data_IF_491464203940
#
_entry.id   IF_491464203940
#
_cell.length_a   1.000
_cell.length_b   1.000
_cell.length_c   1.000
_cell.angle_alpha   90.00
_cell.angle_beta   90.00
_cell.angle_gamma   90.00
#
_symmetry.space_group_name_H-M   'P 1'
#
loop_
_entity.id
_entity.type
_entity.pdbx_description
1 polymer ?
#
# COMPACT_ATOMS: atom_id res chain seq x y z
N UNK A 1 -15.42 -18.56 22.33
CA UNK A 1 -16.75 -18.71 22.25
C UNK A 1 -17.16 -16.57 22.09
N UNK A 2 -17.35 -16.30 20.98
CA UNK A 2 -17.71 -15.02 20.50
C UNK A 2 -18.71 -14.68 21.67
N UNK A 3 -18.72 -13.39 22.32
CA UNK A 3 -19.28 -12.58 23.24
C UNK A 3 -19.45 -11.71 22.29
N UNK A 4 -20.94 -11.22 21.31
CA UNK A 4 -21.19 -10.66 21.45
C UNK A 4 -22.09 -9.33 22.11
N UNK A 5 -20.89 -8.49 21.96
CA UNK A 5 -21.15 -7.17 23.61
C UNK A 5 -22.12 -6.15 22.37
N UNK A 6 -23.36 -5.95 22.31
CA UNK A 6 -23.81 -5.09 21.53
C UNK A 6 -23.73 -3.62 22.15
N UNK A 7 -23.04 -3.58 22.72
CA UNK A 7 -22.41 -2.21 23.91
C UNK A 7 -20.86 -1.69 23.28
N UNK A 8 -20.39 -2.78 22.43
CA UNK A 8 -19.14 -2.27 21.79
C UNK A 8 -19.37 -0.97 21.18
N UNK A 9 -18.44 -0.02 20.94
CA UNK A 9 -17.74 0.69 20.22
C UNK A 9 -17.80 0.50 18.73
N UNK A 10 -17.60 -0.26 18.63
CA UNK A 10 -17.44 -1.47 17.34
C UNK A 10 -19.17 -1.12 16.62
N UNK A 11 -19.95 -1.76 17.78
CA UNK A 11 -21.48 -1.74 16.77
C UNK A 11 -22.07 -0.96 15.96
N UNK A 12 -21.69 0.35 17.13
CA UNK A 12 -22.17 1.86 16.33
C UNK A 12 -21.65 2.04 15.05
N UNK A 13 -20.82 2.01 14.52
CA UNK A 13 -20.33 1.77 13.01
C UNK A 13 -21.72 2.31 12.26
N UNK A 14 -22.00 3.46 11.68
CA UNK A 14 -22.87 4.04 11.02
C UNK A 14 -23.15 3.07 9.48
N UNK A 15 -23.99 2.48 9.07
CA UNK A 15 -24.33 1.64 8.05
C UNK A 15 -23.85 2.39 6.76
N UNK A 16 -23.33 4.01 6.90
CA UNK A 16 -22.98 4.29 5.73
C UNK A 16 -20.93 4.11 5.86
N UNK A 17 -20.88 3.79 6.41
CA UNK A 17 -19.28 3.51 7.18
C UNK A 17 -19.16 2.11 6.62
N UNK A 18 -19.62 1.34 6.88
CA UNK A 18 -19.94 -0.19 6.01
C UNK A 18 -19.57 -0.41 4.71
N UNK A 19 -20.77 0.35 3.96
CA UNK A 19 -21.23 0.41 2.81
C UNK A 19 -19.64 1.35 2.46
N UNK A 20 -19.01 2.35 2.85
CA UNK A 20 -17.95 2.99 1.50
C UNK A 20 -16.47 1.71 2.24
N UNK A 21 -16.54 1.06 3.09
CA UNK A 21 -15.62 0.08 3.81
C UNK A 21 -15.76 -1.26 2.21
N UNK A 22 -16.66 -1.41 1.84
CA UNK A 22 -17.02 -2.42 0.84
C UNK A 22 -16.97 -2.34 -0.21
N UNK A 23 -17.44 -1.04 -0.57
CA UNK A 23 -17.01 -0.60 -1.26
C UNK A 23 -15.76 0.15 -2.38
N UNK A 24 -14.86 0.37 -1.30
CA UNK A 24 -13.67 0.40 -1.53
C UNK A 24 -13.15 -0.87 -1.80
N UNK A 25 -11.94 -0.93 -2.42
CA UNK A 25 -11.44 -2.23 -2.81
C UNK A 25 -10.04 -2.43 -1.86
N UNK A 26 -9.49 -1.61 -1.87
CA UNK A 26 -8.44 -1.37 -0.67
C UNK A 26 -9.07 -1.35 1.26
N UNK A 27 -10.48 -0.93 1.07
CA UNK A 27 -10.39 -0.93 2.37
C UNK A 27 -11.30 -2.16 2.51
N UNK A 28 -11.62 -2.79 1.85
CA UNK A 28 -12.28 -3.87 1.83
C UNK A 28 -11.35 -5.09 1.66
N UNK A 29 -10.47 -5.12 1.15
CA UNK A 29 -9.11 -6.52 1.33
C UNK A 29 -8.63 -5.60 3.12
N UNK A 30 -8.07 -4.57 3.36
CA UNK A 30 -7.70 -4.54 4.73
C UNK A 30 -8.66 -5.00 5.71
N UNK A 31 -9.58 -5.18 5.66
CA UNK A 31 -10.94 -5.49 6.79
C UNK A 31 -11.08 -6.95 6.40
N UNK A 32 -10.97 -7.81 5.63
CA UNK A 32 -10.51 -8.99 5.53
C UNK A 32 -9.74 -9.30 5.89
N UNK A 33 -8.18 -8.69 5.74
CA UNK A 33 -7.16 -8.90 5.82
C UNK A 33 -7.23 -9.16 7.85
N UNK A 34 -7.57 -8.07 8.42
CA UNK A 34 -8.01 -7.97 9.80
C UNK A 34 -8.65 -9.22 10.22
N UNK A 35 -9.69 -9.66 9.19
CA UNK A 35 -11.14 -10.49 9.79
C UNK A 35 -10.20 -11.55 10.18
N UNK A 36 -9.01 -12.07 9.27
CA UNK A 36 -8.14 -13.63 8.70
C UNK A 36 -7.12 -13.35 9.67
N UNK A 37 -6.99 -11.86 10.43
CA UNK A 37 -5.96 -11.91 11.76
C UNK A 37 -4.59 -11.82 10.84
N UNK A 38 -4.57 -11.31 10.28
CA UNK A 38 -3.42 -10.79 8.90
C UNK A 38 -3.32 -9.05 9.57
N UNK A 39 -2.33 -8.72 10.38
CA UNK A 39 -2.08 -7.43 10.40
C UNK A 39 -0.86 -6.86 9.08
N UNK A 40 -1.69 -6.25 8.73
CA UNK A 40 -0.48 -4.97 7.75
C UNK A 40 0.46 -4.35 8.71
N UNK A 41 1.91 -4.33 8.44
CA UNK A 41 2.75 -4.08 9.45
C UNK A 41 2.93 -2.45 9.64
N UNK A 42 2.27 -1.49 8.62
CA UNK A 42 2.11 -0.03 8.52
C UNK A 42 0.82 0.29 9.15
N UNK A 43 -0.41 -0.73 9.82
CA UNK A 43 -1.50 -0.12 10.52
C UNK A 43 -1.11 -0.99 12.20
N UNK A 44 -0.51 -1.55 12.55
CA UNK A 44 0.63 -1.86 14.13
C UNK A 44 1.29 -0.19 14.41
N UNK A 45 -0.14 0.14 14.98
CA UNK A 45 0.23 0.76 16.16
C UNK A 45 1.87 0.82 17.11
N UNK A 46 1.75 -0.63 17.33
CA UNK A 46 2.84 -1.12 18.40
C UNK A 46 3.87 -1.12 17.19
N UNK A 47 4.03 -1.16 15.82
CA UNK A 47 5.44 -1.38 15.27
C UNK A 47 5.91 0.04 15.22
N UNK A 48 4.83 1.00 14.93
CA UNK A 48 5.30 2.40 14.81
C UNK A 48 6.00 3.30 16.48
N UNK A 49 4.98 2.52 17.30
CA UNK A 49 5.98 2.77 18.60
C UNK A 49 7.16 2.05 19.16
N UNK A 50 7.37 0.68 18.94
CA UNK A 50 8.46 0.30 18.79
C UNK A 50 9.43 0.84 17.76
N UNK A 51 9.11 1.10 16.74
CA UNK A 51 10.44 1.75 16.13
C UNK A 51 10.75 3.68 16.35
N UNK A 52 10.13 3.83 17.03
CA UNK A 52 9.83 4.88 17.80
C UNK A 52 10.98 4.71 19.16
N UNK A 53 10.32 3.51 19.60
CA UNK A 53 11.78 3.71 21.14
C UNK A 53 12.74 2.81 20.32
N UNK A 54 13.04 2.00 19.83
CA UNK A 54 14.58 1.97 19.43
C UNK A 54 14.87 2.67 18.68
N UNK A 55 15.01 3.43 18.04
CA UNK A 55 15.38 4.36 17.13
C UNK A 55 15.91 3.60 15.44
N UNK A 56 15.02 3.17 15.91
CA UNK A 56 15.09 1.77 14.02
C UNK A 56 13.93 2.77 12.68
N UNK A 57 14.76 3.56 11.64
CA UNK A 57 14.35 4.20 11.11
C UNK A 57 13.81 2.95 10.14
N UNK A 58 12.23 2.57 9.98
CA UNK A 58 11.79 1.51 9.27
C UNK A 58 12.03 1.46 8.05
N UNK A 59 12.78 0.76 8.04
CA UNK A 59 13.51 0.59 6.36
C UNK A 59 12.36 -0.17 5.33
N UNK A 60 11.64 0.40 5.05
CA UNK A 60 10.69 0.27 3.95
C UNK A 60 11.23 -0.79 3.15
N UNK A 61 10.98 -2.05 2.89
CA UNK A 61 11.27 -3.08 1.82
C UNK A 61 10.95 -2.52 0.76
N UNK A 62 11.64 -1.89 -0.21
CA UNK A 62 11.83 -2.10 -1.47
C UNK A 62 11.15 -3.19 -2.11
N UNK A 63 10.45 -2.98 -3.02
CA UNK A 63 10.14 -4.43 -3.65
C UNK A 63 11.01 -4.49 -4.59
N UNK A 64 11.43 -6.26 -4.74
CA UNK A 64 12.35 -6.77 -5.75
C UNK A 64 12.43 -5.73 -7.52
N UNK A 65 11.17 -5.55 -7.86
CA UNK A 65 10.73 -5.10 -9.10
C UNK A 65 10.90 -4.04 -9.29
N UNK A 66 11.04 -2.88 -8.13
CA UNK A 66 11.03 -1.40 -8.09
C UNK A 66 12.48 -0.73 -8.34
N UNK A 67 13.08 -2.11 -7.57
CA UNK A 67 14.32 -1.47 -6.96
C UNK A 67 15.49 -0.88 -8.19
N UNK A 68 15.36 -1.21 -9.45
CA UNK A 68 15.97 -0.38 -10.44
C UNK A 68 15.16 1.17 -10.36
N UNK A 69 13.83 1.07 -10.38
CA UNK A 69 12.75 2.48 -11.20
C UNK A 69 13.22 3.66 -9.55
N UNK A 70 13.31 2.80 -8.85
CA UNK A 70 13.00 3.76 -7.68
C UNK A 70 14.71 4.08 -7.02
N UNK A 71 15.81 3.08 -7.55
CA UNK A 71 16.86 3.82 -7.29
C UNK A 71 17.25 4.74 -8.12
N UNK A 72 17.26 4.87 -9.57
CA UNK A 72 17.08 6.05 -10.34
C UNK A 72 16.43 7.39 -10.54
N UNK A 73 15.35 7.12 -9.49
CA UNK A 73 14.04 8.44 -9.62
C UNK A 73 14.80 8.82 -8.24
N UNK A 74 15.56 8.35 -7.10
CA UNK A 74 16.28 8.96 -6.49
C UNK A 74 17.69 9.67 -6.53
N UNK A 75 17.96 9.42 -7.83
CA UNK A 75 18.94 9.99 -8.01
C UNK A 75 19.04 11.25 -8.62
N UNK A 76 17.64 10.97 -9.52
CA UNK A 76 17.44 12.30 -10.21
C UNK A 76 16.27 13.17 -8.88
N UNK A 77 16.05 13.11 -7.77
CA UNK A 77 15.43 13.65 -7.29
C UNK A 77 16.39 14.51 -5.88
N UNK A 78 17.64 13.36 -6.17
CA UNK A 78 19.11 14.31 -5.60
C UNK A 78 19.88 15.39 -6.52
N UNK A 79 20.06 14.98 -7.28
CA UNK A 79 20.03 16.16 -8.20
C UNK A 79 19.10 17.16 -8.64
N UNK A 80 17.99 17.11 -8.57
CA UNK A 80 16.96 18.31 -8.60
C UNK A 80 17.05 19.16 -7.71
N UNK A 81 17.03 18.50 -6.28
CA UNK A 81 17.50 19.15 -5.09
C UNK A 81 18.89 20.02 -4.72
N UNK A 82 20.18 19.53 -5.37
CA UNK A 82 21.11 20.34 -6.01
C UNK A 82 20.99 21.88 -6.83
N UNK A 83 20.12 21.13 -7.90
CA UNK A 83 20.15 21.83 -8.79
C UNK A 83 19.51 23.05 -8.46
N UNK A 84 18.33 22.73 -7.83
CA UNK A 84 17.29 24.05 -7.22
C UNK A 84 18.85 24.99 -6.26
N UNK A 85 19.38 24.62 -5.27
CA UNK A 85 20.05 24.91 -4.35
C UNK A 85 21.13 26.07 -4.83
N UNK A 86 21.45 25.57 -6.30
CA UNK A 86 22.59 26.55 -7.45
C UNK A 86 21.77 27.36 -8.28
N UNK A 87 20.29 27.60 -7.71
CA UNK A 87 19.65 28.38 -8.74
C UNK A 87 19.51 28.07 -10.16
N UNK A 88 19.60 26.51 -10.55
CA UNK A 88 19.36 26.19 -11.68
C UNK A 88 18.26 25.38 -12.24
N UNK A 89 17.35 25.72 -13.07
CA UNK A 89 16.27 24.87 -13.29
C UNK A 89 16.47 24.10 -14.69
N UNK A 90 16.28 23.04 -14.00
CA UNK A 90 16.74 22.24 -15.41
C UNK A 90 15.39 21.43 -15.73
N UNK A 91 14.37 22.05 -16.37
CA UNK A 91 13.35 21.38 -17.24
C UNK A 91 13.31 19.83 -18.15
N UNK A 92 14.18 19.48 -18.24
CA UNK A 92 14.98 17.84 -18.71
C UNK A 92 14.72 17.22 -17.45
N UNK A 93 15.56 17.70 -16.44
CA UNK A 93 15.38 16.22 -15.07
C UNK A 93 13.52 16.66 -14.37
N UNK A 94 13.05 17.77 -14.12
CA UNK A 94 11.59 17.87 -14.32
C UNK A 94 10.70 16.83 -15.12
N UNK A 95 11.04 17.13 -16.14
CA UNK A 95 9.63 15.92 -17.33
C UNK A 95 10.57 15.00 -17.18
N UNK A 96 11.65 14.63 -16.55
CA UNK A 96 11.45 12.98 -16.78
C UNK A 96 11.22 12.76 -15.39
N UNK A 97 11.13 13.17 -14.14
CA UNK A 97 11.02 12.92 -12.97
C UNK A 97 9.51 12.57 -13.18
N UNK A 98 8.67 13.51 -13.77
CA UNK A 98 7.20 14.04 -14.46
C UNK A 98 7.00 12.24 -14.69
N UNK A 99 7.87 11.88 -16.10
CA UNK A 99 7.71 10.74 -16.66
C UNK A 99 7.56 9.29 -15.46
N UNK A 100 8.73 9.76 -14.56
CA UNK A 100 8.61 7.99 -13.26
C UNK A 100 7.23 8.38 -12.77
N UNK A 101 7.26 9.38 -12.20
CA UNK A 101 6.14 9.37 -11.33
C UNK A 101 4.73 8.82 -12.39
N UNK A 102 3.78 9.49 -13.49
CA UNK A 102 3.26 9.00 -14.10
C UNK A 102 3.28 7.27 -14.60
N UNK A 103 4.20 6.73 -15.00
CA UNK A 103 4.76 5.22 -14.73
C UNK A 103 4.28 4.51 -13.36
N UNK A 104 5.20 4.99 -12.20
CA UNK A 104 4.55 4.70 -10.99
C UNK A 104 2.88 4.58 -10.76
N UNK A 105 2.17 5.64 -11.20
CA UNK A 105 0.74 5.57 -10.78
C UNK A 105 0.11 4.79 -12.11
N UNK A 106 0.40 4.33 -13.31
CA UNK A 106 0.14 3.80 -13.74
C UNK A 106 0.13 2.26 -13.42
N UNK A 107 1.15 1.75 -12.84
CA UNK A 107 1.85 0.65 -12.33
C UNK A 107 0.94 0.26 -10.74
N UNK A 108 0.23 1.46 -10.12
CA UNK A 108 -0.77 1.39 -8.51
C UNK A 108 -1.78 1.00 -9.49
N UNK A 109 -2.28 2.12 -10.42
CA UNK A 109 -4.02 1.20 -11.24
C UNK A 109 -3.64 -0.03 -11.46
N UNK A 110 -2.61 -0.87 -12.13
CA UNK A 110 -1.98 -1.85 -12.47
C UNK A 110 -2.36 -3.26 -11.10
N UNK A 111 -1.84 -2.64 -9.98
CA UNK A 111 -2.13 -3.23 -8.76
C UNK A 111 -3.59 -3.44 -8.19
N UNK A 112 -4.33 -1.99 -8.28
CA UNK A 112 -5.73 -2.38 -8.04
C UNK A 112 -6.44 -3.63 -9.40
N UNK A 113 -5.84 -3.68 -10.36
CA UNK A 113 -6.58 -4.48 -11.26
C UNK A 113 -5.97 -5.98 -10.55
N UNK A 114 -5.02 -6.29 -10.46
CA UNK A 114 -4.69 -7.87 -9.71
C UNK A 114 -5.40 -7.85 -8.65
N UNK A 115 -5.84 -6.98 -7.25
CA UNK A 115 -6.44 -7.19 -6.25
C UNK A 115 -7.83 -7.15 -6.57
N UNK A 116 -8.56 -7.06 -7.80
CA UNK A 116 -9.54 -7.30 -8.04
C UNK A 116 -9.12 -9.07 -8.89
N UNK A 117 -8.75 -9.16 -9.40
CA UNK A 117 -8.26 -10.53 -9.51
C UNK A 117 -8.00 -11.94 -8.47
N UNK A 118 -7.56 -11.01 -7.64
CA UNK A 118 -7.39 -11.58 -6.25
C UNK A 118 -8.88 -12.06 -5.28
N UNK A 119 -9.61 -10.86 -5.19
CA UNK A 119 -10.88 -10.94 -4.82
C UNK A 119 -11.42 -12.21 -5.46
N UNK A 120 -11.96 -12.13 -6.94
CA UNK A 120 -12.66 -13.38 -7.59
C UNK A 120 -12.06 -15.02 -7.13
N UNK A 121 -10.82 -14.79 -7.06
CA UNK A 121 -10.18 -15.97 -6.72
C UNK A 121 -10.29 -16.64 -5.16
N UNK A 122 -10.76 -15.50 -4.09
CA UNK A 122 -10.87 -15.52 -2.93
C UNK A 122 -12.65 -16.02 -3.49
N UNK A 123 -13.11 -15.44 -3.67
CA UNK A 123 -14.58 -15.51 -3.63
C UNK A 123 -15.10 -16.87 -4.46
N UNK A 124 -14.20 -17.60 -5.51
CA UNK A 124 -14.47 -18.93 -5.74
C UNK A 124 -13.87 -20.27 -5.09
N UNK A 125 -13.43 -19.83 -3.97
CA UNK A 125 -12.43 -20.63 -2.91
C UNK A 125 -13.47 -20.93 -1.93
N UNK A 126 -14.26 -20.13 -1.70
CA UNK A 126 -15.38 -20.04 -0.26
C UNK A 126 -16.56 -21.37 -1.06
N UNK A 127 -16.57 -21.16 -2.09
CA UNK A 127 -17.88 -22.03 -2.40
C UNK A 127 -17.03 -23.70 -2.45
N UNK A 128 -15.73 -23.82 -2.92
CA UNK A 128 -14.87 -24.80 -2.55
C UNK A 128 -14.79 -25.47 -1.75
N UNK A 129 -15.24 -26.56 -1.06
CA UNK A 129 -14.54 -27.83 0.18
C UNK A 129 -13.54 -27.07 1.09
N UNK A 130 -13.44 -27.51 2.60
CA UNK A 130 -12.85 -27.05 3.45
C UNK A 130 -11.42 -27.61 3.27
N UNK A 131 -10.83 -28.17 1.76
CA UNK A 131 -9.65 -28.45 1.59
C UNK A 131 -8.78 -27.19 1.12
N UNK A 132 -9.59 -26.19 0.66
CA UNK A 132 -8.77 -24.75 0.13
C UNK A 132 -8.30 -24.02 1.25
N UNK A 133 -8.03 -24.29 2.40
CA UNK A 133 -7.58 -23.90 3.33
C UNK A 133 -6.08 -23.04 3.07
N UNK A 134 -5.61 -24.13 2.37
CA UNK A 134 -3.83 -23.97 1.29
C UNK A 134 -4.05 -22.46 0.42
N UNK A 135 -5.09 -22.77 -0.49
CA UNK A 135 -5.27 -21.71 -1.90
C UNK A 135 -5.81 -20.44 -1.37
N UNK A 136 -6.54 -20.39 0.02
CA UNK A 136 -6.85 -19.05 0.74
C UNK A 136 -5.83 -18.31 1.29
N UNK A 137 -4.93 -19.34 2.24
CA UNK A 137 -3.55 -18.78 2.54
C UNK A 137 -2.89 -17.41 1.29
N UNK A 138 -2.72 -18.40 0.66
CA UNK A 138 -1.94 -18.17 -0.56
C UNK A 138 -2.78 -17.12 -0.98
N UNK A 139 -3.91 -16.64 -1.64
CA UNK A 139 -4.61 -15.69 -1.95
C UNK A 139 -4.12 -15.03 -1.17
N UNK A 140 -4.34 -14.78 0.28
CA UNK A 140 -4.53 -13.85 1.24
C UNK A 140 -2.71 -13.33 1.29
N UNK A 141 -2.18 -14.02 1.11
CA UNK A 141 -0.72 -13.26 0.46
C UNK A 141 -0.49 -12.74 -0.08
N UNK A 142 -0.58 -12.95 -1.39
CA UNK A 142 -1.02 -11.87 -2.62
C UNK A 142 -1.67 -11.04 -2.26
N UNK A 143 -2.74 -10.79 -1.87
CA UNK A 143 -3.13 -9.50 -1.20
C UNK A 143 -2.69 -8.27 -0.25
N UNK A 144 -1.40 -9.57 0.80
CA UNK A 144 -0.97 -8.56 1.40
C UNK A 144 0.26 -7.78 0.55
N UNK A 145 0.92 -8.72 -0.26
CA UNK A 145 1.79 -8.16 -1.28
C UNK A 145 1.41 -6.99 -1.77
N UNK A 146 0.30 -7.23 -3.32
CA UNK A 146 -0.07 -5.85 -3.40
C UNK A 146 -0.50 -4.92 -2.74
N UNK A 147 -1.17 -4.72 -1.61
CA UNK A 147 -1.27 -3.69 -0.59
C UNK A 147 -0.27 -3.00 -0.21
N UNK A 148 1.09 -3.66 0.36
CA UNK A 148 2.48 -3.49 0.74
C UNK A 148 3.32 -2.44 -0.40
N UNK A 149 2.84 -3.58 -1.77
CA UNK A 149 3.65 -2.52 -2.99
C UNK A 149 2.66 -1.24 -3.03
N UNK A 150 1.60 -1.20 -3.02
CA UNK A 150 0.75 -0.17 -3.47
C UNK A 150 1.41 0.82 -2.29
N UNK A 151 1.11 0.85 -1.14
CA UNK A 151 1.59 1.59 -0.63
C UNK A 151 2.93 2.12 -0.51
N UNK A 152 3.94 1.05 -0.86
CA UNK A 152 5.10 1.87 -1.20
C UNK A 152 5.23 2.97 -2.34
N UNK A 153 4.53 2.76 -3.34
CA UNK A 153 4.46 3.43 -4.89
C UNK A 153 3.69 4.37 -4.25
N UNK A 154 2.55 4.51 -3.23
CA UNK A 154 1.88 5.77 -3.22
C UNK A 154 3.18 6.72 -1.77
N UNK A 155 3.67 6.03 -1.25
CA UNK A 155 4.75 7.28 -0.49
C UNK A 155 5.63 7.87 -1.42
N UNK A 156 6.68 7.09 -2.56
CA UNK A 156 7.30 7.39 -3.19
C UNK A 156 6.76 8.49 -4.40
N UNK A 157 5.16 8.30 -4.80
CA UNK A 157 4.98 9.34 -5.76
C UNK A 157 4.23 10.48 -4.33
N UNK A 158 4.57 10.59 -2.98
CA UNK A 158 4.04 11.99 -2.74
C UNK A 158 5.45 12.56 -2.17
N UNK A 159 6.37 11.65 -2.00
CA UNK A 159 7.79 12.32 -2.09
C UNK A 159 8.25 13.10 -3.65
N UNK A 160 7.97 12.20 -4.28
CA UNK A 160 8.25 13.30 -5.66
C UNK A 160 7.29 14.52 -6.00
N UNK A 161 6.29 13.99 -5.52
CA UNK A 161 5.38 16.08 -5.62
C UNK A 161 5.52 16.90 -4.60
N UNK A 162 6.10 16.23 -3.77
CA UNK A 162 6.67 17.19 -2.41
C UNK A 162 8.09 18.05 -3.04
N UNK A 163 9.30 17.18 -3.92
CA UNK A 163 9.88 17.49 -4.63
C UNK A 163 9.95 18.35 -5.93
N UNK A 164 8.60 18.03 -6.67
CA UNK A 164 8.31 19.10 -7.70
C UNK A 164 8.03 20.51 -7.41
N UNK A 165 6.91 20.55 -6.20
CA UNK A 165 6.47 21.54 -5.89
C UNK A 165 7.24 22.72 -4.47
N UNK A 166 8.40 22.02 -3.93
CA UNK A 166 9.35 23.30 -3.58
C UNK A 166 9.87 23.73 -4.79
#
# INVERSE_FOLDING_TARGET
>A
MFKFDPYSPEVDRDPFDAYRTLRDPIKRTQYLLRLEGVELEEQSKTATEHARATGETKKQIVPPDLLEEVFELNMQLEELSMNKKMGDNDSSLTDDITKHKLALEAKNESLLKELQAYWKEWDASIDHSPSASGERAATIGKMVDVLNRRNYIRNLVRDVNAALEE
#
